data_IF_565281612254
#
_entry.id   IF_565281612254
#
_cell.length_a   1.000
_cell.length_b   1.000
_cell.length_c   1.000
_cell.angle_alpha   90.00
_cell.angle_beta   90.00
_cell.angle_gamma   90.00
#
_symmetry.space_group_name_H-M   'P 1'
#
loop_
_entity.id
_entity.type
_entity.pdbx_description
1 polymer ?
#
# COMPACT_ATOMS: atom_id res chain seq x y z
N UNK A 1 -9.57 -31.12 32.17
CA UNK A 1 -8.64 -29.70 31.98
C UNK A 1 -7.34 -30.16 31.64
N UNK A 2 -7.12 -29.93 30.29
CA UNK A 2 -5.76 -29.98 29.47
C UNK A 2 -5.29 -28.98 29.33
N UNK A 3 -4.19 -28.47 29.84
CA UNK A 3 -3.73 -27.43 29.53
C UNK A 3 -3.20 -27.00 28.31
N UNK A 4 -3.07 -26.34 26.88
CA UNK A 4 -2.58 -26.15 26.13
C UNK A 4 -1.28 -25.02 26.23
N UNK A 5 -0.66 -26.45 25.83
CA UNK A 5 0.75 -26.00 26.00
C UNK A 5 1.43 -25.13 24.58
N UNK A 6 1.84 -23.65 25.19
CA UNK A 6 1.92 -22.41 23.85
C UNK A 6 3.35 -22.93 23.51
N UNK A 7 2.81 -23.88 21.85
CA UNK A 7 4.77 -23.59 21.61
C UNK A 7 5.51 -22.69 21.82
N UNK A 8 6.82 -22.80 22.20
CA UNK A 8 8.10 -21.60 22.56
C UNK A 8 7.73 -20.84 21.07
N UNK A 9 7.57 -19.18 20.91
CA UNK A 9 7.22 -18.38 20.08
C UNK A 9 8.90 -18.19 19.08
N UNK A 10 9.81 -18.82 19.92
CA UNK A 10 11.19 -19.27 18.54
C UNK A 10 10.86 -20.20 17.35
N UNK A 11 9.75 -21.38 17.37
CA UNK A 11 9.75 -22.29 16.62
C UNK A 11 8.49 -22.03 15.73
N UNK A 12 7.29 -20.69 16.56
CA UNK A 12 6.37 -19.98 15.14
C UNK A 12 7.34 -19.14 14.32
N UNK A 13 8.64 -18.49 14.95
CA UNK A 13 9.10 -17.71 14.00
C UNK A 13 9.54 -18.31 13.45
N UNK A 14 10.65 -19.61 13.34
CA UNK A 14 11.87 -20.30 12.53
C UNK A 14 10.56 -20.76 11.28
N UNK A 15 9.44 -20.98 11.52
CA UNK A 15 8.28 -21.30 10.76
C UNK A 15 7.79 -20.11 9.58
N UNK A 16 7.55 -19.38 10.52
CA UNK A 16 7.14 -18.37 9.40
C UNK A 16 8.59 -17.78 8.80
N UNK A 17 9.66 -17.68 9.05
CA UNK A 17 10.71 -17.23 8.15
C UNK A 17 10.92 -18.69 7.22
N UNK A 18 10.99 -19.61 7.56
CA UNK A 18 10.96 -20.70 6.66
C UNK A 18 9.62 -21.41 5.39
N UNK A 19 8.71 -20.42 6.12
CA UNK A 19 7.84 -20.54 5.07
C UNK A 19 7.92 -19.79 4.16
N UNK A 20 8.08 -18.38 4.73
CA UNK A 20 8.68 -16.81 4.09
C UNK A 20 9.62 -17.41 2.74
N UNK A 21 10.55 -18.09 3.50
CA UNK A 21 11.94 -18.31 2.40
C UNK A 21 11.23 -19.66 1.18
N UNK A 22 10.22 -20.82 1.81
CA UNK A 22 9.73 -21.55 0.82
C UNK A 22 9.23 -21.16 -0.34
N UNK A 23 8.13 -20.29 0.06
CA UNK A 23 7.67 -19.40 -0.86
C UNK A 23 8.71 -18.86 -1.69
N UNK A 24 9.41 -18.23 -1.19
CA UNK A 24 10.33 -17.43 -2.20
C UNK A 24 10.97 -18.51 -2.92
N UNK A 25 11.20 -19.92 -2.59
CA UNK A 25 11.92 -20.41 -3.78
C UNK A 25 11.07 -21.26 -4.41
N UNK A 26 9.39 -21.70 -3.90
CA UNK A 26 8.83 -21.96 -5.02
C UNK A 26 8.26 -20.73 -5.76
N UNK A 27 7.99 -19.69 -5.84
CA UNK A 27 8.11 -18.51 -6.79
C UNK A 27 9.34 -18.48 -7.54
N UNK A 28 10.82 -18.00 -6.70
CA UNK A 28 11.80 -17.28 -7.33
C UNK A 28 12.50 -18.43 -8.87
N UNK A 29 12.51 -20.03 -8.38
CA UNK A 29 13.50 -20.50 -8.75
C UNK A 29 12.69 -20.95 -10.49
N UNK A 30 11.28 -21.05 -10.54
CA UNK A 30 10.83 -21.26 -11.47
C UNK A 30 11.23 -20.09 -12.88
N UNK A 31 11.09 -18.60 -12.32
CA UNK A 31 11.47 -17.37 -12.73
C UNK A 31 12.84 -17.47 -13.15
N UNK A 32 13.57 -17.58 -12.64
CA UNK A 32 15.18 -17.60 -12.69
C UNK A 32 15.51 -18.62 -13.98
N UNK A 33 15.47 -19.85 -14.22
CA UNK A 33 14.97 -20.57 -14.90
C UNK A 33 14.60 -20.48 -16.36
N UNK A 34 13.21 -19.79 -16.41
CA UNK A 34 12.93 -19.33 -17.17
C UNK A 34 13.32 -18.17 -18.37
N UNK A 35 13.90 -16.82 -17.31
CA UNK A 35 14.50 -15.96 -17.66
C UNK A 35 15.91 -15.97 -18.64
N UNK A 36 16.45 -17.23 -17.99
CA UNK A 36 17.84 -17.98 -18.55
C UNK A 36 17.38 -18.05 -20.21
N UNK A 37 16.16 -19.13 -20.18
CA UNK A 37 15.63 -19.45 -21.41
C UNK A 37 15.18 -18.64 -22.31
N UNK A 38 14.64 -17.72 -21.73
CA UNK A 38 14.19 -16.23 -23.10
C UNK A 38 15.45 -15.40 -23.23
N UNK A 39 16.86 -15.21 -22.06
CA UNK A 39 18.20 -14.59 -22.80
C UNK A 39 18.61 -15.52 -23.94
N UNK A 40 18.59 -16.85 -24.17
CA UNK A 40 19.06 -17.95 -24.91
C UNK A 40 18.42 -17.21 -26.61
N UNK A 41 16.88 -17.17 -26.25
CA UNK A 41 15.91 -17.04 -27.87
C UNK A 41 16.55 -15.75 -28.47
N UNK A 42 16.66 -14.50 -27.77
CA UNK A 42 16.59 -13.12 -28.77
C UNK A 42 17.71 -12.66 -28.96
N UNK A 43 18.96 -13.30 -29.12
CA UNK A 43 20.15 -12.73 -30.37
C UNK A 43 20.89 -11.64 -29.89
N UNK A 44 21.69 -11.14 -30.23
CA UNK A 44 22.85 -10.07 -29.54
C UNK A 44 21.63 -8.40 -30.74
N UNK A 45 20.61 -8.08 -29.75
CA UNK A 45 20.48 -6.69 -29.83
C UNK A 45 21.63 -6.01 -29.40
N UNK A 46 22.44 -4.79 -29.40
CA UNK A 46 22.89 -4.21 -28.54
C UNK A 46 22.02 -3.46 -27.71
N UNK A 47 21.94 -3.90 -26.18
CA UNK A 47 21.20 -3.47 -25.46
C UNK A 47 22.11 -3.18 -24.33
N UNK A 48 21.92 -1.76 -23.59
CA UNK A 48 22.17 -1.12 -22.11
C UNK A 48 21.74 -2.74 -21.30
N UNK A 49 22.45 -3.48 -20.67
CA UNK A 49 22.07 -4.75 -20.37
C UNK A 49 20.70 -4.69 -18.90
N UNK A 50 19.59 -5.46 -19.62
CA UNK A 50 18.67 -5.00 -18.96
C UNK A 50 18.57 -5.42 -17.61
N UNK A 51 18.10 -4.54 -16.44
CA UNK A 51 18.12 -4.49 -15.20
C UNK A 51 17.30 -5.93 -14.77
N UNK A 52 18.11 -6.99 -13.63
CA UNK A 52 17.46 -8.24 -13.89
C UNK A 52 16.74 -7.80 -12.43
N UNK A 53 15.30 -6.99 -12.32
CA UNK A 53 14.13 -7.01 -11.30
C UNK A 53 14.48 -7.57 -11.20
N UNK A 54 13.98 -9.08 -11.21
CA UNK A 54 13.87 -10.54 -9.73
C UNK A 54 15.51 -10.61 -8.68
N UNK A 55 16.12 -9.83 -9.23
CA UNK A 55 17.22 -10.47 -7.84
C UNK A 55 17.46 -8.86 -7.48
N UNK A 56 16.92 -7.61 -7.85
CA UNK A 56 16.70 -6.55 -7.24
C UNK A 56 15.42 -6.65 -6.29
N UNK A 57 14.63 -7.26 -6.94
CA UNK A 57 13.50 -7.46 -5.41
C UNK A 57 13.95 -8.91 -4.65
N UNK A 58 13.73 -9.40 -4.59
CA UNK A 58 14.99 -10.24 -3.67
C UNK A 58 16.13 -9.42 -2.60
N UNK A 59 17.32 -8.85 -3.16
CA UNK A 59 18.07 -7.84 -2.51
C UNK A 59 17.40 -7.15 -1.91
N UNK A 60 16.60 -6.42 -2.64
CA UNK A 60 15.17 -5.76 -1.19
C UNK A 60 14.59 -6.15 -0.62
N UNK A 61 14.24 -7.42 -0.59
CA UNK A 61 13.30 -8.24 0.32
C UNK A 61 14.08 -9.09 1.34
N UNK A 62 15.47 -9.30 1.29
CA UNK A 62 16.47 -9.88 1.89
C UNK A 62 16.83 -8.50 2.87
N UNK A 63 17.08 -7.22 2.31
CA UNK A 63 17.20 -5.64 2.90
C UNK A 63 16.26 -5.37 3.50
N UNK A 64 15.08 -5.83 3.59
CA UNK A 64 13.97 -4.98 4.59
C UNK A 64 13.34 -6.91 5.41
N UNK A 65 14.19 -7.85 5.37
CA UNK A 65 13.97 -8.41 6.20
C UNK A 65 15.22 -8.65 7.62
N UNK A 66 16.37 -8.22 6.95
CA UNK A 66 17.74 -7.73 8.25
C UNK A 66 16.98 -5.98 8.61
N UNK A 67 16.55 -5.33 8.32
CA UNK A 67 16.00 -3.99 8.85
C UNK A 67 15.03 -4.40 9.81
N UNK A 68 14.01 -5.42 9.58
CA UNK A 68 12.76 -5.76 10.19
C UNK A 68 13.61 -6.48 11.73
N UNK A 69 14.48 -7.38 11.15
CA UNK A 69 14.90 -8.12 12.46
C UNK A 69 16.11 -7.23 13.19
N UNK A 70 16.71 -6.36 13.02
CA UNK A 70 17.41 -5.40 13.44
C UNK A 70 16.40 -4.40 14.44
N UNK A 71 15.31 -3.79 13.80
CA UNK A 71 14.12 -3.43 14.67
C UNK A 71 14.21 -4.26 15.73
N UNK A 72 13.49 -5.60 15.34
CA UNK A 72 13.08 -6.43 16.36
C UNK A 72 14.20 -6.55 17.85
N UNK A 73 15.14 -6.78 17.01
CA UNK A 73 16.23 -6.94 17.93
C UNK A 73 16.65 -5.72 19.13
N UNK A 74 16.27 -4.27 18.53
CA UNK A 74 16.42 -2.96 19.65
C UNK A 74 15.30 -2.98 20.22
N UNK A 75 14.11 -3.15 20.07
CA UNK A 75 12.73 -2.79 20.80
C UNK A 75 12.45 -4.36 21.57
N UNK A 76 13.04 -5.52 21.25
CA UNK A 76 12.89 -6.17 22.59
C UNK A 76 14.31 -6.00 23.60
N UNK A 77 15.46 -5.36 23.46
CA UNK A 77 15.82 -4.49 24.09
C UNK A 77 15.56 -3.01 24.78
N UNK A 78 14.45 -2.71 24.27
CA UNK A 78 14.02 -1.36 24.29
C UNK A 78 14.78 -0.31 24.53
N UNK A 79 15.56 -0.38 23.31
CA UNK A 79 16.35 0.62 23.04
C UNK A 79 15.59 2.14 23.38
N UNK A 80 15.99 3.07 23.73
CA UNK A 80 14.78 4.13 24.31
C UNK A 80 15.26 5.49 23.01
N UNK A 81 16.71 5.62 22.27
CA UNK A 81 16.61 5.82 21.08
C UNK A 81 15.79 5.36 19.95
N UNK A 82 15.82 3.83 19.57
CA UNK A 82 14.79 3.18 18.84
C UNK A 82 13.35 3.80 19.08
N UNK A 83 12.99 3.86 20.48
CA UNK A 83 11.51 4.13 20.09
C UNK A 83 11.29 5.37 20.01
N UNK A 84 12.41 6.77 20.76
CA UNK A 84 12.08 7.69 20.63
C UNK A 84 11.86 8.38 18.75
N UNK A 85 12.84 7.35 18.20
CA UNK A 85 12.77 7.93 16.79
C UNK A 85 11.59 7.60 15.77
N UNK A 86 11.17 6.47 16.37
CA UNK A 86 10.74 5.41 15.55
C UNK A 86 8.99 6.14 16.01
N UNK A 87 8.43 6.39 17.21
CA UNK A 87 7.20 6.39 17.79
C UNK A 87 6.40 8.35 18.05
N UNK A 88 8.14 9.09 18.20
CA UNK A 88 8.00 10.68 18.29
C UNK A 88 8.35 10.95 16.75
N UNK A 89 9.92 11.14 16.44
CA UNK A 89 10.48 11.78 15.48
C UNK A 89 9.77 11.36 13.99
N UNK A 90 9.54 9.81 13.65
CA UNK A 90 9.32 9.46 12.22
C UNK A 90 7.78 9.50 11.89
N UNK A 91 6.73 10.14 12.76
CA UNK A 91 5.35 10.57 12.32
C UNK A 91 5.73 11.63 11.82
N UNK A 92 6.51 12.58 12.20
CA UNK A 92 6.32 13.92 11.75
C UNK A 92 6.93 13.75 10.59
N UNK A 93 8.34 13.66 10.52
CA UNK A 93 9.42 13.50 9.22
C UNK A 93 8.28 12.52 7.96
N UNK A 94 7.91 11.61 8.63
CA UNK A 94 6.54 10.99 7.23
C UNK A 94 5.96 11.91 6.60
N UNK A 95 5.04 12.72 7.70
CA UNK A 95 4.10 13.32 7.28
C UNK A 95 4.86 14.94 6.67
N UNK A 96 5.43 15.38 7.24
CA UNK A 96 6.50 16.52 6.36
C UNK A 96 6.91 16.08 5.36
N UNK A 97 7.55 15.01 4.98
CA UNK A 97 8.02 14.87 3.74
C UNK A 97 7.09 14.29 2.41
N UNK A 98 5.92 13.38 3.08
CA UNK A 98 4.69 13.28 2.62
C UNK A 98 3.87 14.70 2.02
N UNK A 99 3.37 15.66 2.56
CA UNK A 99 2.69 16.90 2.56
C UNK A 99 3.58 17.79 1.25
N UNK A 100 5.15 18.17 1.53
CA UNK A 100 6.05 19.01 0.65
C UNK A 100 6.21 18.20 -0.78
N UNK A 101 6.72 16.45 -0.33
CA UNK A 101 6.96 15.91 -1.32
C UNK A 101 5.65 15.71 -2.66
N UNK A 102 4.55 15.84 -2.34
CA UNK A 102 3.55 15.51 -3.11
C UNK A 102 2.84 16.69 -3.79
N UNK A 103 2.55 17.91 -2.60
CA UNK A 103 2.44 19.40 -3.09
C UNK A 103 3.30 19.38 -4.35
N UNK A 104 5.05 19.01 -4.15
CA UNK A 104 5.77 19.61 -5.10
C UNK A 104 5.58 19.20 -6.47
N UNK A 105 5.29 17.49 -6.46
CA UNK A 105 5.57 16.62 -7.25
C UNK A 105 3.94 16.99 -8.23
N UNK A 106 3.46 17.09 -7.59
CA UNK A 106 1.97 17.52 -8.29
C UNK A 106 1.90 19.04 -8.34
N UNK A 107 2.37 19.45 -8.42
CA UNK A 107 2.81 21.43 -9.27
C UNK A 107 3.70 21.36 -10.30
N UNK A 108 4.82 20.82 -9.81
CA UNK A 108 6.15 20.81 -10.87
C UNK A 108 6.48 19.58 -11.94
N UNK A 109 5.19 18.63 -11.49
CA UNK A 109 5.70 17.28 -12.20
C UNK A 109 4.23 16.46 -12.57
N UNK A 110 2.88 17.44 -12.59
CA UNK A 110 1.73 16.50 -12.29
C UNK A 110 1.47 15.86 -13.68
N UNK A 111 1.76 15.42 -14.69
CA UNK A 111 2.14 14.15 -15.72
C UNK A 111 2.38 13.14 -15.13
N UNK A 112 3.54 13.14 -14.08
CA UNK A 112 3.79 12.15 -13.78
C UNK A 112 3.20 11.62 -12.82
N UNK A 113 2.02 12.20 -12.00
CA UNK A 113 0.73 11.46 -11.18
C UNK A 113 0.20 10.85 -11.72
N UNK A 114 -0.03 9.49 -12.03
CA UNK A 114 -0.63 8.40 -13.13
C UNK A 114 -0.50 7.27 -12.18
N UNK A 115 -1.32 6.26 -12.62
CA UNK A 115 -1.48 4.69 -11.59
C UNK A 115 -0.50 4.05 -12.09
N UNK A 116 0.50 4.59 -13.31
CA UNK A 116 0.96 3.89 -14.35
C UNK A 116 0.92 2.48 -14.67
N UNK A 117 -0.90 2.31 -15.39
CA UNK A 117 -1.00 0.89 -15.46
C UNK A 117 -0.41 0.39 -16.55
N UNK A 118 -0.82 -1.10 -16.29
CA UNK A 118 0.22 -2.24 -17.24
C UNK A 118 -0.98 -2.45 -18.08
N UNK A 119 -1.87 -3.00 -17.84
CA UNK A 119 -3.32 -3.19 -18.41
C UNK A 119 -2.88 -3.59 -19.69
N UNK A 120 -2.60 -2.60 -20.41
CA UNK A 120 -2.04 -2.89 -21.78
C UNK A 120 -1.32 -3.91 -22.38
N UNK A 121 0.06 -3.99 -21.31
CA UNK A 121 0.62 -5.09 -21.41
C UNK A 121 0.46 -6.47 -21.22
N UNK A 122 -0.91 -6.81 -20.67
CA UNK A 122 -1.37 -8.02 -20.07
C UNK A 122 -1.92 -7.83 -18.79
N UNK A 123 -3.85 -7.86 -19.31
CA UNK A 123 -4.79 -7.90 -19.03
C UNK A 123 -5.35 -9.09 -17.82
N UNK A 124 -5.15 -10.24 -19.00
CA UNK A 124 -6.01 -11.21 -18.04
C UNK A 124 -5.66 -11.72 -16.74
N UNK A 125 -4.22 -11.69 -16.54
CA UNK A 125 -3.62 -11.84 -14.67
C UNK A 125 -3.86 -10.46 -13.77
N UNK A 126 -3.77 -9.46 -14.63
CA UNK A 126 -3.88 -7.93 -14.00
C UNK A 126 -5.22 -8.25 -13.03
N UNK A 127 -6.65 -8.44 -13.51
CA UNK A 127 -7.86 -8.52 -12.71
C UNK A 127 -7.71 -9.33 -11.88
N UNK A 128 -7.01 -10.36 -11.94
CA UNK A 128 -7.21 -11.54 -10.57
C UNK A 128 -6.23 -11.25 -9.29
N UNK A 129 -4.96 -10.39 -9.85
CA UNK A 129 -4.21 -9.48 -8.79
C UNK A 129 -4.71 -8.09 -8.47
N UNK A 130 -5.35 -7.40 -9.39
CA UNK A 130 -5.67 -6.28 -8.53
C UNK A 130 -6.96 -5.83 -8.29
N UNK A 131 -7.98 -6.82 -8.13
CA UNK A 131 -9.18 -6.51 -7.82
C UNK A 131 -9.30 -7.08 -6.12
N UNK A 132 -8.79 -8.49 -6.07
CA UNK A 132 -8.80 -8.84 -4.51
C UNK A 132 -7.36 -7.66 -3.45
N UNK A 133 -6.53 -7.16 -4.43
CA UNK A 133 -5.45 -6.59 -3.68
C UNK A 133 -6.19 -5.15 -3.40
N UNK A 134 -7.24 -4.61 -4.93
CA UNK A 134 -7.47 -3.07 -3.88
C UNK A 134 -8.98 -3.46 -3.31
N UNK A 135 -9.91 -4.25 -3.30
CA UNK A 135 -10.87 -4.30 -2.38
C UNK A 135 -10.47 -4.60 -1.19
N UNK A 136 -9.50 -5.71 -0.83
CA UNK A 136 -8.83 -5.89 0.40
C UNK A 136 -8.31 -4.57 1.06
N UNK A 137 -7.91 -3.45 0.44
CA UNK A 137 -6.82 -2.40 0.91
C UNK A 137 -7.49 -1.82 1.04
N UNK A 138 -8.96 -1.77 0.27
CA UNK A 138 -9.53 -0.59 0.31
C UNK A 138 -10.85 -0.34 1.69
N UNK A 139 -11.16 -2.12 2.03
CA UNK A 139 -11.35 -2.48 3.07
C UNK A 139 -11.15 -2.17 4.48
N UNK A 140 -9.63 -2.57 4.41
CA UNK A 140 -8.52 -2.27 5.37
C UNK A 140 -8.00 -0.81 6.05
N UNK A 141 -8.04 0.05 4.39
CA UNK A 141 -7.89 1.54 5.05
C UNK A 141 -9.33 2.10 5.40
N UNK A 142 -10.26 1.90 4.94
CA UNK A 142 -11.36 2.74 6.06
C UNK A 142 -11.62 2.08 7.12
N UNK A 143 -11.48 0.61 7.13
CA UNK A 143 -11.78 -0.10 8.87
C UNK A 143 -10.46 0.68 9.72
N UNK A 144 -9.79 1.18 9.22
CA UNK A 144 -8.76 1.73 10.17
C UNK A 144 -8.53 3.33 10.11
N UNK A 145 -9.28 3.87 9.31
CA UNK A 145 -10.02 5.00 9.57
C UNK A 145 -11.25 5.14 10.15
N UNK A 146 -12.09 4.95 10.15
CA UNK A 146 -13.26 4.61 10.92
C UNK A 146 -12.57 4.06 12.51
N UNK A 147 -12.12 3.08 12.74
CA UNK A 147 -11.37 3.11 14.15
C UNK A 147 -10.85 4.29 14.50
N UNK A 148 -10.15 5.08 13.68
CA UNK A 148 -9.19 6.29 14.31
C UNK A 148 -10.19 7.54 14.17
N UNK A 149 -11.37 7.62 13.65
CA UNK A 149 -11.98 8.80 13.80
C UNK A 149 -13.56 8.59 14.46
N UNK A 150 -13.84 7.45 14.78
CA UNK A 150 -14.99 6.86 16.05
C UNK A 150 -14.75 5.85 16.62
N UNK A 151 -13.45 6.29 17.53
CA UNK A 151 -13.28 5.28 18.80
C UNK A 151 -13.85 4.63 19.78
N UNK A 152 -15.17 5.48 20.18
CA UNK A 152 -16.16 5.23 20.41
C UNK A 152 -17.12 4.10 20.06
N UNK A 153 -17.63 4.56 18.99
CA UNK A 153 -18.19 3.52 18.48
C UNK A 153 -17.97 2.49 18.04
N UNK A 154 -16.50 2.26 17.65
CA UNK A 154 -15.84 0.78 17.39
C UNK A 154 -15.79 0.14 18.62
N UNK A 155 -15.10 1.04 19.98
CA UNK A 155 -15.57 0.18 21.66
C UNK A 155 -17.03 -0.46 21.59
N UNK A 156 -17.98 0.48 21.62
CA UNK A 156 -19.46 0.44 21.52
C UNK A 156 -20.07 -0.76 20.65
N UNK A 157 -19.51 -1.36 19.54
CA UNK A 157 -19.79 -2.27 18.73
C UNK A 157 -19.36 -3.35 19.26
N UNK A 158 -17.89 -3.24 19.53
CA UNK A 158 -16.93 -4.48 20.28
C UNK A 158 -17.69 -5.11 21.50
N UNK A 159 -18.37 -4.52 22.28
CA UNK A 159 -19.15 -4.88 23.65
C UNK A 159 -20.04 -6.49 23.41
N UNK A 160 -20.39 -6.09 22.08
CA UNK A 160 -21.13 -7.82 21.99
C UNK A 160 -20.15 -8.74 21.29
N UNK A 161 -19.97 -9.50 21.54
CA UNK A 161 -18.76 -10.51 21.38
C UNK A 161 -18.93 -11.02 19.68
N UNK A 162 -20.15 -11.11 19.24
CA UNK A 162 -20.59 -11.79 18.07
C UNK A 162 -20.24 -10.36 17.45
N UNK A 163 -20.11 -9.18 17.26
CA UNK A 163 -20.10 -8.11 16.22
C UNK A 163 -18.88 -7.86 16.49
N UNK A 164 -17.93 -8.23 17.03
CA UNK A 164 -16.10 -7.99 17.56
C UNK A 164 -15.76 -9.13 16.46
N UNK A 165 -16.16 -10.18 16.84
CA UNK A 165 -15.73 -11.73 15.90
C UNK A 165 -16.28 -11.11 14.50
N UNK A 166 -17.43 -11.24 14.08
CA UNK A 166 -17.82 -10.56 12.75
C UNK A 166 -16.28 -9.41 12.12
N UNK A 167 -16.42 -8.38 12.79
CA UNK A 167 -15.51 -7.72 12.52
C UNK A 167 -13.91 -7.91 12.34
N UNK A 168 -13.44 -8.62 13.30
CA UNK A 168 -12.00 -9.04 13.29
C UNK A 168 -11.73 -9.95 11.74
N UNK A 169 -13.02 -10.99 12.14
CA UNK A 169 -12.60 -12.17 10.82
C UNK A 169 -12.66 -11.79 9.77
N UNK A 170 -13.99 -10.72 9.06
CA UNK A 170 -13.97 -9.96 8.06
C UNK A 170 -12.84 -9.32 7.80
N UNK A 171 -12.14 -8.88 8.72
CA UNK A 171 -11.01 -7.63 8.01
C UNK A 171 -9.79 -8.57 7.87
N UNK A 172 -9.64 -9.73 8.90
CA UNK A 172 -8.69 -10.72 8.39
C UNK A 172 -8.85 -11.21 7.45
N UNK A 173 -10.22 -11.61 6.65
CA UNK A 173 -10.36 -12.18 5.56
C UNK A 173 -9.75 -11.07 4.24
N UNK A 174 -10.12 -9.64 4.29
CA UNK A 174 -9.79 -8.86 3.26
C UNK A 174 -7.97 -8.89 3.41
N UNK A 175 -7.62 -8.83 4.53
CA UNK A 175 -6.39 -8.88 4.70
C UNK A 175 -5.28 -10.28 3.73
N UNK A 176 -6.30 -11.47 4.34
CA UNK A 176 -5.48 -12.50 3.39
C UNK A 176 -5.62 -12.19 1.90
N UNK A 177 -7.14 -11.78 1.11
CA UNK A 177 -7.04 -11.04 0.21
C UNK A 177 -6.17 -10.20 -0.37
N UNK A 178 -5.82 -9.30 0.10
CA UNK A 178 -4.72 -7.64 -0.19
C UNK A 178 -3.72 -8.94 -0.64
N UNK A 179 -3.12 -9.65 1.04
CA UNK A 179 -1.77 -10.27 0.24
C UNK A 179 -1.87 -10.99 -0.89
N UNK A 180 -2.69 -12.16 -1.26
CA UNK A 180 -3.07 -12.98 -2.33
C UNK A 180 -3.10 -11.85 -3.42
N UNK A 181 -3.67 -11.56 -4.02
CA UNK A 181 -3.47 -9.60 -4.97
C UNK A 181 -2.26 -9.84 -4.98
N UNK A 182 -1.57 -9.17 -3.93
CA UNK A 182 -0.28 -8.42 -4.22
C UNK A 182 0.80 -9.90 -4.80
N UNK A 183 0.64 -10.88 -4.00
CA UNK A 183 1.41 -11.96 -4.27
C UNK A 183 1.04 -12.29 -5.92
N UNK A 184 0.05 -12.66 -6.48
CA UNK A 184 -0.33 -12.66 -8.14
C UNK A 184 0.18 -11.37 -8.77
N UNK A 185 0.28 -10.53 -8.48
CA UNK A 185 0.77 -8.93 -8.89
C UNK A 185 2.47 -9.07 -9.36
N UNK A 186 2.87 -9.11 -8.04
CA UNK A 186 4.57 -9.62 -7.90
C UNK A 186 4.64 -11.01 -9.06
N UNK A 187 3.88 -11.89 -8.95
CA UNK A 187 3.97 -12.62 -10.04
C UNK A 187 4.25 -12.64 -11.08
N UNK A 188 2.74 -11.73 -11.54
CA UNK A 188 2.80 -11.47 -12.64
C UNK A 188 3.82 -10.34 -13.34
N UNK A 189 4.74 -9.13 -12.61
CA UNK A 189 5.40 -8.82 -13.03
C UNK A 189 6.63 -8.94 -12.96
N UNK A 190 6.97 -9.98 -12.21
CA UNK A 190 8.29 -10.99 -12.18
C UNK A 190 8.46 -11.78 -13.50
N UNK A 191 6.86 -12.67 -13.78
CA UNK A 191 7.16 -13.38 -15.09
C UNK A 191 6.60 -12.92 -16.39
N UNK A 192 6.57 -12.06 -16.38
CA UNK A 192 5.68 -11.18 -17.80
C UNK A 192 6.77 -10.15 -18.50
N UNK A 193 7.67 -10.79 -19.54
CA UNK A 193 8.39 -10.10 -20.09
C UNK A 193 8.17 -9.00 -20.45
N UNK A 194 6.90 -8.78 -21.11
CA UNK A 194 6.03 -6.92 -21.66
C UNK A 194 6.53 -5.85 -20.04
N UNK A 195 5.78 -6.41 -19.25
CA UNK A 195 5.47 -5.84 -18.15
C UNK A 195 6.90 -5.65 -16.88
N UNK A 196 7.86 -6.53 -17.29
CA UNK A 196 9.21 -6.28 -16.63
C UNK A 196 9.95 -5.36 -17.48
N UNK A 197 9.60 -5.62 -18.73
CA UNK A 197 10.48 -4.34 -20.05
C UNK A 197 10.28 -2.96 -19.25
N UNK A 198 9.02 -2.63 -18.68
CA UNK A 198 8.57 -1.03 -18.38
C UNK A 198 8.16 -0.83 -16.73
N UNK A 199 8.92 -2.32 -15.37
CA UNK A 199 9.40 -2.32 -14.25
C UNK A 199 10.72 -1.23 -14.45
N UNK A 200 10.84 -0.62 -13.25
CA UNK A 200 11.61 0.41 -11.86
C UNK A 200 11.99 -0.54 -10.90
N UNK A 201 12.83 0.18 -10.38
CA UNK A 201 13.46 -0.21 -9.03
C UNK A 201 12.82 0.27 -7.75
N UNK A 202 11.82 1.37 -8.02
CA UNK A 202 10.58 2.24 -6.79
C UNK A 202 9.10 1.09 -7.15
N UNK A 203 8.65 0.52 -8.23
CA UNK A 203 7.87 -0.49 -8.29
C UNK A 203 8.49 -1.46 -7.74
N UNK A 204 9.82 -2.35 -7.47
CA UNK A 204 10.43 -3.11 -6.49
C UNK A 204 9.97 -2.99 -4.94
N UNK A 205 10.60 -2.10 -4.93
CA UNK A 205 10.67 -1.24 -3.41
C UNK A 205 8.84 -1.20 -2.70
N UNK A 206 7.96 -0.83 -3.55
CA UNK A 206 6.71 -0.67 -3.21
C UNK A 206 6.26 -1.76 -3.05
N UNK A 207 6.27 -2.91 -3.99
CA UNK A 207 6.02 -4.66 -3.22
C UNK A 207 6.60 -5.16 -2.25
N UNK A 208 8.10 -4.91 -1.70
CA UNK A 208 8.73 -5.06 -0.56
C UNK A 208 7.68 -4.76 0.93
N UNK A 209 7.96 -3.27 0.84
CA UNK A 209 7.32 -2.71 1.63
C UNK A 209 5.43 -2.68 2.08
N UNK A 210 5.13 -3.27 0.93
CA UNK A 210 3.37 -3.75 1.06
C UNK A 210 3.44 -5.53 1.39
N UNK A 211 4.38 -6.01 1.21
CA UNK A 211 4.65 -7.12 1.70
C UNK A 211 4.99 -7.39 3.41
N UNK A 212 5.56 -6.20 3.45
CA UNK A 212 6.04 -6.10 4.91
C UNK A 212 4.70 -5.65 5.95
N UNK A 213 4.25 -4.34 5.30
CA UNK A 213 2.97 -4.34 5.58
C UNK A 213 1.65 -5.17 5.88
N UNK A 214 1.19 -6.01 5.15
CA UNK A 214 0.41 -6.57 5.27
C UNK A 214 0.57 -7.48 5.72
N UNK A 215 1.93 -8.57 6.09
CA UNK A 215 2.36 -9.21 6.65
C UNK A 215 2.12 -9.20 8.21
N UNK A 216 3.14 -7.97 8.77
CA UNK A 216 2.93 -7.44 10.07
C UNK A 216 1.65 -7.57 10.51
N UNK A 217 0.59 -6.48 9.39
CA UNK A 217 -0.79 -6.67 9.95
C UNK A 217 -1.28 -7.89 10.19
N UNK A 218 -1.03 -8.76 9.40
CA UNK A 218 -1.73 -9.99 9.29
C UNK A 218 -1.09 -10.87 10.86
N UNK A 219 -0.19 -11.12 10.68
CA UNK A 219 0.24 -11.11 12.18
C UNK A 219 -0.08 -10.85 13.25
N UNK A 220 -0.16 -9.36 13.22
CA UNK A 220 -0.84 -8.42 14.62
C UNK A 220 -2.08 -8.75 14.92
N UNK A 221 -3.26 -9.19 13.53
CA UNK A 221 -4.68 -9.52 13.48
C UNK A 221 -4.33 -10.76 14.12
N UNK A 222 -3.64 -11.95 14.36
CA UNK A 222 -3.58 -13.07 14.54
C UNK A 222 -3.19 -13.56 15.48
N UNK A 223 -2.00 -13.00 16.38
CA UNK A 223 -1.45 -13.20 17.39
C UNK A 223 -1.90 -12.02 18.69
N UNK A 224 -2.19 -10.89 18.18
CA UNK A 224 -2.54 -9.75 19.07
C UNK A 224 -4.52 -9.47 19.21
N UNK A 225 -5.19 -10.58 19.35
CA UNK A 225 -6.73 -10.72 18.48
C UNK A 225 -7.27 -9.19 19.83
N UNK A 226 -8.17 -9.10 19.23
CA UNK A 226 -9.15 -7.98 19.52
C UNK A 226 -8.07 -6.65 19.33
N UNK A 227 -7.46 -7.25 18.00
CA UNK A 227 -7.04 -5.67 17.29
C UNK A 227 -7.90 -4.32 17.15
N UNK A 228 -9.14 -4.83 16.86
CA UNK A 228 -10.19 -3.37 16.74
C UNK A 228 -10.52 -2.73 18.17
N UNK A 229 -10.48 -3.12 19.36
CA UNK A 229 -10.55 -2.68 20.56
C UNK A 229 -9.76 -2.08 20.89
N UNK A 230 -8.40 -2.45 20.69
CA UNK A 230 -6.81 -2.44 21.81
C UNK A 230 -6.59 -0.52 20.52
N UNK A 231 -6.93 -0.94 19.40
CA UNK A 231 -6.40 0.17 18.32
C UNK A 231 -7.31 1.38 19.17
N UNK A 232 -8.63 1.06 19.23
CA UNK A 232 -9.52 2.16 19.26
C UNK A 232 -9.03 2.74 20.50
N UNK A 233 -8.95 2.02 21.62
CA UNK A 233 -8.74 2.64 22.84
C UNK A 233 -6.89 2.77 23.37
N UNK A 234 -6.32 2.84 22.28
CA UNK A 234 -4.77 3.15 23.07
C UNK A 234 -3.97 3.40 21.77
N UNK A 235 -4.13 2.44 20.35
CA UNK A 235 -3.65 3.42 19.31
C UNK A 235 -3.85 4.24 18.49
N UNK A 236 -5.09 4.56 18.84
CA UNK A 236 -6.03 6.12 18.19
C UNK A 236 -5.54 7.31 19.27
N UNK A 237 -5.69 6.98 20.72
CA UNK A 237 -5.09 7.91 21.72
C UNK A 237 -3.34 9.22 21.12
N UNK A 238 -2.86 7.61 20.98
CA UNK A 238 -1.20 8.07 20.56
C UNK A 238 -1.40 8.75 19.30
N UNK A 239 -1.94 8.37 18.07
CA UNK A 239 -2.22 9.16 17.04
C UNK A 239 -2.69 10.41 17.04
N UNK A 240 -3.65 10.74 18.18
CA UNK A 240 -4.36 11.84 18.49
C UNK A 240 -3.67 12.89 18.56
N UNK A 241 -2.63 12.48 19.59
CA UNK A 241 -1.42 13.11 20.33
C UNK A 241 -0.28 13.92 19.52
N UNK A 242 -0.41 13.02 18.73
CA UNK A 242 1.35 13.00 17.33
C UNK A 242 0.55 14.83 16.40
N UNK A 243 -0.91 14.40 16.34
CA UNK A 243 -1.64 15.63 15.78
C UNK A 243 -2.17 16.40 16.30
N UNK A 244 -2.23 16.36 17.96
CA UNK A 244 -2.39 17.72 18.60
C UNK A 244 -0.06 18.05 19.11
N UNK A 245 0.46 17.53 18.34
CA UNK A 245 2.04 17.94 18.60
C UNK A 245 2.05 17.53 20.15
N UNK A 246 1.74 16.79 20.78
CA UNK A 246 2.05 16.39 22.42
C UNK A 246 1.92 14.87 22.35
N UNK A 247 2.75 14.36 21.76
CA UNK A 247 2.95 12.68 21.40
C UNK A 247 2.93 11.77 22.25
N UNK A 248 1.99 11.04 22.99
CA UNK A 248 2.27 10.20 24.14
C UNK A 248 2.11 8.87 23.60
N UNK A 249 4.23 8.47 23.62
CA UNK A 249 4.28 7.09 23.52
C UNK A 249 4.46 6.29 24.18
N UNK A 250 4.15 6.16 25.08
CA UNK A 250 4.17 5.36 26.20
C UNK A 250 3.73 3.92 26.13
N UNK A 251 2.46 4.10 25.63
CA UNK A 251 1.22 3.11 25.31
C UNK A 251 1.90 2.35 24.31
N UNK A 252 2.27 2.93 23.11
CA UNK A 252 3.17 2.52 22.05
C UNK A 252 4.39 1.35 21.88
N UNK A 253 5.17 2.08 22.87
CA UNK A 253 6.46 1.75 23.33
C UNK A 253 6.48 0.64 23.90
N UNK A 254 5.39 -0.04 24.62
CA UNK A 254 5.04 -1.07 25.24
C UNK A 254 4.54 -2.02 24.53
N UNK A 255 4.17 -1.46 23.14
CA UNK A 255 3.48 -2.93 22.73
C UNK A 255 4.30 -4.10 22.20
N UNK A 256 3.98 -4.93 21.48
CA UNK A 256 4.55 -6.27 21.03
C UNK A 256 5.75 -5.58 19.90
N UNK A 257 6.62 -6.47 19.55
CA UNK A 257 7.36 -5.87 18.65
C UNK A 257 6.75 -6.13 17.36
N UNK A 258 5.77 -6.70 16.98
CA UNK A 258 5.14 -6.78 15.26
C UNK A 258 3.76 -5.81 15.30
N UNK A 259 3.48 -5.29 16.44
CA UNK A 259 2.85 -4.08 16.47
C UNK A 259 3.12 -2.68 16.04
N UNK A 260 4.86 -2.34 17.05
CA UNK A 260 5.79 -1.57 16.89
C UNK A 260 5.71 -1.11 14.89
N UNK A 261 6.53 -2.95 14.70
CA UNK A 261 6.68 -2.99 12.89
C UNK A 261 5.79 -2.60 12.23
N UNK A 262 4.48 -2.66 12.08
CA UNK A 262 3.31 -2.37 11.63
C UNK A 262 3.21 -0.81 11.69
N UNK A 263 3.09 -0.08 12.89
CA UNK A 263 2.87 1.28 12.82
C UNK A 263 4.17 1.61 11.82
N UNK A 264 5.76 1.28 12.33
CA UNK A 264 7.20 1.98 11.66
C UNK A 264 6.45 1.82 10.10
N UNK A 265 6.31 0.51 9.34
CA UNK A 265 6.08 0.37 7.98
C UNK A 265 4.98 1.37 7.41
N UNK A 266 3.77 1.56 8.25
CA UNK A 266 2.75 2.77 7.97
C UNK A 266 2.97 3.94 7.97
N UNK A 267 4.10 4.23 8.78
CA UNK A 267 4.80 5.91 8.49
C UNK A 267 5.49 5.90 7.26
N UNK A 268 6.28 4.67 7.13
CA UNK A 268 7.34 4.84 5.83
C UNK A 268 6.70 4.40 4.78
N UNK A 269 5.31 3.84 4.48
CA UNK A 269 4.77 3.96 3.71
C UNK A 269 4.28 5.33 3.34
N UNK A 270 3.75 6.29 4.40
CA UNK A 270 3.61 7.42 3.86
C UNK A 270 4.58 8.26 3.30
N UNK A 271 5.95 7.92 4.03
CA UNK A 271 6.90 9.19 3.56
C UNK A 271 7.56 9.04 1.91
N UNK A 272 7.16 7.61 1.85
CA UNK A 272 7.42 6.90 0.16
C UNK A 272 6.29 7.45 -0.68
N UNK A 273 5.02 8.00 -0.14
CA UNK A 273 4.23 8.33 -1.36
C UNK A 273 4.61 9.33 -2.69
N UNK A 274 5.16 10.36 -1.65
CA UNK A 274 5.72 11.40 -3.16
C UNK A 274 6.39 10.30 -3.91
N UNK A 275 7.42 10.32 -3.80
CA UNK A 275 8.40 8.92 -4.68
C UNK A 275 8.12 8.07 -5.52
N UNK A 276 6.40 7.53 -5.07
CA UNK A 276 6.18 6.36 -5.67
C UNK A 276 5.14 6.68 -6.75
N UNK A 277 4.48 5.41 -6.76
CA UNK A 277 2.96 5.32 -7.99
C UNK A 277 1.62 5.84 -6.78
N UNK A 278 2.31 5.68 -5.41
CA UNK A 278 1.42 5.26 -4.45
C UNK A 278 0.43 7.18 -4.45
N UNK A 279 1.43 7.48 -5.08
CA UNK A 279 0.53 9.31 -5.23
C UNK A 279 -0.90 9.23 -6.21
N UNK A 280 -0.81 7.79 -6.69
CA UNK A 280 -2.12 7.50 -7.42
C UNK A 280 -3.52 7.67 -6.52
N UNK A 281 -3.19 7.33 -5.43
CA UNK A 281 -4.13 7.59 -4.22
C UNK A 281 -4.89 8.75 -4.24
N UNK A 282 -3.75 9.52 -4.14
CA UNK A 282 -4.42 10.88 -4.02
C UNK A 282 -5.41 11.96 -4.86
N UNK A 283 -4.96 10.67 -6.23
CA UNK A 283 -6.32 11.77 -7.10
C UNK A 283 -7.00 10.39 -7.64
N UNK A 284 -8.23 10.08 -6.58
CA UNK A 284 -9.10 9.25 -7.05
C UNK A 284 -10.22 9.98 -7.79
N UNK A 285 -10.99 9.74 -8.81
CA UNK A 285 -11.80 10.65 -9.15
C UNK A 285 -12.94 10.75 -9.10
N UNK A 286 -13.12 11.04 -7.33
CA UNK A 286 -14.45 10.97 -6.50
C UNK A 286 -15.59 11.87 -7.38
N UNK A 287 -14.40 13.14 -7.88
CA UNK A 287 -15.67 14.29 -8.44
C UNK A 287 -16.45 13.58 -9.84
N UNK A 288 -15.86 12.84 -10.37
CA UNK A 288 -16.79 12.40 -11.80
C UNK A 288 -17.85 11.01 -11.72
N UNK A 289 -18.19 11.08 -10.47
CA UNK A 289 -19.62 10.69 -9.58
C UNK A 289 -20.55 11.72 -9.74
N UNK A 290 -20.84 13.11 -9.98
CA UNK A 290 -21.13 14.84 -10.39
C UNK A 290 -20.69 15.42 -11.18
N UNK A 291 -19.53 14.98 -12.31
CA UNK A 291 -19.12 15.80 -12.94
C UNK A 291 -19.94 15.26 -14.47
N UNK A 292 -20.37 16.07 -15.23
CA UNK A 292 -21.36 16.14 -16.39
C UNK A 292 -20.09 15.14 -17.25
N UNK A 293 -21.25 14.43 -17.71
CA UNK A 293 -20.30 13.75 -19.10
C UNK A 293 -19.48 14.78 -20.41
N UNK A 294 -20.45 15.75 -20.75
CA UNK A 294 -19.45 16.68 -21.53
C UNK A 294 -18.73 17.42 -21.17
N UNK A 295 -17.27 18.07 -21.26
CA UNK A 295 -16.48 18.63 -20.37
C UNK A 295 -16.19 19.63 -21.61
N UNK A 296 -16.79 20.71 -21.54
CA UNK A 296 -15.95 21.80 -22.84
C UNK A 296 -15.37 22.76 -22.17
N UNK A 297 -14.31 22.70 -22.56
CA UNK A 297 -12.92 23.98 -22.36
C UNK A 297 -12.94 24.71 -23.32
N UNK A 298 -13.40 26.07 -22.96
CA UNK A 298 -13.22 27.29 -23.92
C UNK A 298 -11.80 27.97 -23.64
N UNK A 299 -10.89 28.42 -24.76
CA UNK A 299 -10.11 29.37 -24.87
C UNK A 299 -10.32 30.45 -24.85
N UNK A 300 -11.53 30.65 -24.61
CA UNK A 300 -11.74 32.30 -24.47
C UNK A 300 -13.24 32.89 -23.62
N UNK A 301 -13.45 33.82 -22.89
CA UNK A 301 -14.62 34.07 -21.81
C UNK A 301 -15.86 33.87 -22.73
N UNK A 302 -16.76 32.78 -22.20
CA UNK A 302 -18.27 32.40 -22.60
C UNK A 302 -19.11 33.97 -22.33
N UNK A 303 -18.94 34.65 -21.68
CA UNK A 303 -19.65 35.98 -21.23
C UNK A 303 -19.70 36.92 -22.20
N UNK A 304 -18.91 37.06 -22.77
CA UNK A 304 -18.59 37.71 -24.12
C UNK A 304 -19.55 37.56 -25.35
N UNK A 305 -19.98 36.50 -25.62
CA UNK A 305 -20.48 36.55 -26.75
C UNK A 305 -22.19 36.13 -26.66
N UNK A 306 -22.49 36.36 -25.17
CA UNK A 306 -24.06 36.12 -25.13
C UNK A 306 -24.78 37.25 -25.18
N UNK A 307 -24.38 38.36 -26.45
CA UNK A 307 -24.66 39.51 -26.55
C UNK A 307 -25.37 39.50 -27.80
N UNK A 308 -25.56 38.94 -28.72
CA UNK A 308 -25.69 38.70 -29.94
C UNK A 308 -27.44 38.74 -30.07
N UNK A 309 -28.20 40.13 -30.24
CA UNK A 309 -29.04 40.06 -30.56
C UNK A 309 -30.03 39.97 -32.17
N UNK A 310 -29.28 39.78 -32.94
CA UNK A 310 -28.76 39.50 -33.82
C UNK A 310 -29.88 38.29 -34.49
N UNK A 311 -30.93 38.06 -35.03
CA UNK A 311 -31.02 37.19 -35.85
C UNK A 311 -31.18 37.08 -37.27
N UNK A 312 -30.15 36.65 -37.70
CA UNK A 312 -30.15 36.53 -39.40
C UNK A 312 -30.76 34.95 -39.66
N UNK A 313 -31.86 35.89 -40.50
CA UNK A 313 -32.85 34.70 -41.48
C UNK A 313 -32.48 33.99 -42.45
N UNK A 314 -31.56 32.90 -42.56
CA UNK A 314 -31.33 32.07 -43.04
C UNK A 314 -31.75 31.90 -44.41
N UNK A 315 -31.06 32.27 -45.91
CA UNK A 315 -31.49 31.99 -46.88
C UNK A 315 -31.95 30.61 -47.16
N UNK A 316 -33.33 30.72 -47.86
CA UNK A 316 -33.78 29.85 -48.13
C UNK A 316 -32.79 28.85 -49.41
N UNK A 317 -32.54 28.18 -49.16
CA UNK A 317 -31.99 26.97 -50.00
C UNK A 317 -32.69 26.52 -51.90
N UNK A 318 -31.56 27.16 -52.44
CA UNK A 318 -32.36 27.46 -53.80
C UNK A 318 -32.11 26.15 -54.64
N UNK A 319 -32.55 25.10 -54.05
CA UNK A 319 -32.63 23.59 -54.87
C UNK A 319 -33.61 23.93 -56.01
N UNK A 320 -33.13 23.99 -57.21
CA UNK A 320 -33.46 23.59 -58.45
C UNK A 320 -33.01 22.90 -59.25
#
# INVERSE_FOLDING_TARGET
MRFLQTAPANETIAMIVIATVLVLLLFALPTILRARRMAVELGPMVRSQPVNYPIVFLVMLAAAGAVTYGLKLGWDENIPILNTFTFLVLPYLALAIFLIGSIYRYMNRGFQVSSLSSNFLERKKLFWGSQPFHYGLLFLFFGHLIAFLFPASVIAWNHMPVRLLILEMTAFAFGLATLLGLLLLIRRRLTNRRVLMVTNRMDMLVYVVLITQIVSGLIVAYANRWGSSWFASTLTPYLRSVFAFNPDVAAVSAMPWTVKLHIFSAYFIVAIIPFTRFMHFLVAPVDYLWRGYQLVIWNWNRRMIRQGKAWHMGHRARNH
#
